data_IF_300529817320
#
_entry.id   IF_300529817320
#
_cell.length_a   1.000
_cell.length_b   1.000
_cell.length_c   1.000
_cell.angle_alpha   90.00
_cell.angle_beta   90.00
_cell.angle_gamma   90.00
#
_symmetry.space_group_name_H-M   'P 1'
#
loop_
_entity.id
_entity.type
_entity.pdbx_description
1 polymer ?
#
# COMPACT_ATOMS: atom_id res chain seq x y z
N UNK A 1 -19.06 0.91 -25.53
CA UNK A 1 -19.11 0.61 -24.14
C UNK A 1 -18.19 0.11 -23.59
N UNK A 2 -17.21 0.38 -22.48
CA UNK A 2 -16.29 -0.02 -21.31
C UNK A 2 -16.79 -0.78 -20.28
N UNK A 3 -16.80 -1.65 -19.88
CA UNK A 3 -17.11 -2.23 -18.78
C UNK A 3 -16.66 -1.77 -17.54
N UNK A 4 -15.61 -0.77 -17.19
CA UNK A 4 -14.85 0.28 -16.19
C UNK A 4 -16.44 1.60 -15.94
N UNK A 5 -17.27 1.90 -17.19
CA UNK A 5 -17.92 2.78 -17.01
C UNK A 5 -19.20 2.31 -16.07
N UNK A 6 -19.61 0.78 -16.09
CA UNK A 6 -20.46 0.06 -15.47
C UNK A 6 -20.27 -0.02 -13.75
N UNK A 7 -18.56 0.16 -13.40
CA UNK A 7 -18.89 0.17 -11.82
C UNK A 7 -19.49 0.57 -10.84
N UNK A 8 -19.66 2.17 -10.83
CA UNK A 8 -20.20 3.29 -10.32
C UNK A 8 -21.69 2.62 -9.85
N UNK A 9 -22.50 2.22 -10.99
CA UNK A 9 -23.80 1.72 -10.85
C UNK A 9 -23.97 -0.01 -10.10
N UNK A 10 -22.82 -0.66 -10.10
CA UNK A 10 -22.67 -2.25 -9.48
C UNK A 10 -23.09 -2.17 -8.35
N UNK A 11 -23.35 -3.37 -7.35
CA UNK A 11 -23.46 -3.18 -5.82
C UNK A 11 -21.93 -3.74 -5.36
N UNK A 12 -22.03 -3.56 -4.00
CA UNK A 12 -20.62 -3.86 -3.40
C UNK A 12 -20.09 -5.02 -3.67
N UNK A 13 -20.88 -5.77 -3.32
CA UNK A 13 -20.81 -7.84 -3.88
C UNK A 13 -20.73 -7.97 -5.04
N UNK A 14 -20.92 -7.24 -5.86
CA UNK A 14 -20.96 -7.66 -7.51
C UNK A 14 -19.18 -7.54 -7.74
N UNK A 15 -18.92 -5.90 -7.33
CA UNK A 15 -17.35 -5.56 -7.39
C UNK A 15 -16.89 -6.46 -6.56
N UNK A 16 -17.20 -6.65 -5.40
CA UNK A 16 -16.09 -7.83 -4.39
C UNK A 16 -15.56 -8.85 -5.63
N UNK A 17 -16.98 -9.45 -6.04
CA UNK A 17 -17.00 -10.98 -7.00
C UNK A 17 -16.00 -10.43 -7.96
N UNK A 18 -16.04 -9.29 -8.70
CA UNK A 18 -15.22 -8.90 -9.72
C UNK A 18 -13.85 -8.54 -9.26
N UNK A 19 -13.75 -8.20 -8.27
CA UNK A 19 -12.25 -7.58 -7.83
C UNK A 19 -11.46 -9.36 -7.79
N UNK A 20 -12.42 -10.33 -6.95
CA UNK A 20 -11.81 -11.35 -6.70
C UNK A 20 -11.28 -12.11 -8.07
N UNK A 21 -12.02 -12.63 -9.16
CA UNK A 21 -11.95 -12.65 -10.54
C UNK A 21 -11.15 -12.31 -11.64
N UNK A 22 -10.67 -10.92 -11.25
CA UNK A 22 -9.03 -10.63 -11.59
C UNK A 22 -7.90 -11.10 -10.78
N UNK A 23 -8.28 -11.08 -9.34
CA UNK A 23 -7.24 -11.84 -8.78
C UNK A 23 -6.72 -12.96 -9.25
N UNK A 24 -7.70 -14.08 -9.11
CA UNK A 24 -7.68 -15.78 -9.68
C UNK A 24 -7.39 -15.54 -10.93
N UNK A 25 -7.36 -14.30 -11.86
CA UNK A 25 -7.20 -14.48 -13.22
C UNK A 25 -7.93 -15.41 -14.50
N UNK A 26 -9.30 -15.19 -13.69
CA UNK A 26 -10.16 -15.45 -14.80
C UNK A 26 -10.65 -14.15 -15.65
N UNK A 27 -10.35 -13.25 -15.20
CA UNK A 27 -10.53 -12.07 -15.76
C UNK A 27 -9.40 -11.21 -16.17
N UNK A 28 -8.62 -11.49 -17.30
CA UNK A 28 -7.28 -10.89 -17.70
C UNK A 28 -7.42 -9.42 -18.25
N UNK A 29 -6.72 -8.50 -18.49
CA UNK A 29 -6.38 -7.33 -19.39
C UNK A 29 -6.88 -6.41 -18.75
N UNK A 30 -7.61 -6.20 -17.17
CA UNK A 30 -7.95 -5.50 -16.15
C UNK A 30 -7.15 -5.20 -14.92
N UNK A 31 -6.97 -4.14 -15.37
CA UNK A 31 -5.98 -3.60 -13.75
C UNK A 31 -7.05 -3.43 -12.08
N UNK A 32 -6.44 -4.58 -11.39
CA UNK A 32 -7.33 -3.99 -10.58
C UNK A 32 -7.53 -2.74 -9.53
N UNK A 33 -6.30 -1.70 -9.91
CA UNK A 33 -6.59 -0.55 -9.65
C UNK A 33 -7.73 0.27 -9.91
N UNK A 34 -8.17 0.00 -11.10
CA UNK A 34 -9.19 0.43 -11.97
C UNK A 34 -10.92 0.10 -10.52
N UNK A 35 -10.83 -1.12 -9.70
CA UNK A 35 -11.65 -1.62 -8.85
C UNK A 35 -11.59 -0.80 -7.26
N UNK A 36 -10.83 -0.22 -7.16
CA UNK A 36 -10.85 0.01 -5.79
C UNK A 36 -11.39 1.47 -5.25
N UNK A 37 -11.74 2.35 -5.95
CA UNK A 37 -12.51 3.11 -5.87
C UNK A 37 -13.90 3.03 -5.49
N UNK A 38 -14.71 1.70 -6.31
CA UNK A 38 -15.58 1.43 -6.22
C UNK A 38 -15.94 0.24 -5.24
N UNK A 39 -14.94 -0.37 -4.69
CA UNK A 39 -14.81 -1.43 -3.73
C UNK A 39 -15.17 -0.95 -2.11
N UNK A 40 -16.28 -1.54 -1.56
CA UNK A 40 -16.21 -0.89 -0.17
C UNK A 40 -14.91 -1.05 0.40
N UNK A 41 -14.41 -0.03 1.84
CA UNK A 41 -13.68 -0.47 2.30
C UNK A 41 -13.07 -1.37 3.14
N UNK A 42 -13.94 -2.48 3.44
CA UNK A 42 -14.29 -3.70 4.19
C UNK A 42 -14.11 -4.56 3.46
N UNK A 43 -14.49 -4.48 2.10
CA UNK A 43 -13.95 -5.73 1.31
C UNK A 43 -12.00 -5.61 0.65
N UNK A 44 -12.19 -4.25 0.92
CA UNK A 44 -10.87 -3.69 0.44
C UNK A 44 -9.99 -4.20 0.64
N UNK A 45 -9.79 -4.03 2.33
CA UNK A 45 -8.65 -4.17 3.11
C UNK A 45 -8.63 -6.28 3.55
N UNK A 46 -9.94 -6.83 3.38
CA UNK A 46 -9.93 -8.46 3.00
C UNK A 46 -8.97 -8.52 1.78
N UNK A 47 -9.24 -7.89 0.70
CA UNK A 47 -8.73 -8.51 -0.56
C UNK A 47 -6.94 -7.86 -0.19
N UNK A 48 -6.47 -6.25 0.35
CA UNK A 48 -5.40 -6.39 0.31
C UNK A 48 -4.76 -7.66 1.47
N UNK A 49 -5.17 -8.39 2.03
CA UNK A 49 -4.81 -9.10 2.88
C UNK A 49 -4.49 -10.65 1.74
N UNK A 50 -5.02 -11.03 1.18
CA UNK A 50 -5.03 -11.46 0.16
C UNK A 50 -3.83 -11.62 -0.51
N UNK A 51 -3.71 -10.50 -1.28
CA UNK A 51 -2.21 -9.58 -2.20
C UNK A 51 -1.43 -9.70 -1.87
N UNK A 52 -1.31 -9.23 0.25
CA UNK A 52 -0.06 -9.70 0.52
C UNK A 52 0.60 -11.17 0.22
N UNK A 53 -0.35 -12.09 1.00
CA UNK A 53 -0.02 -13.54 0.92
C UNK A 53 0.13 -13.99 -0.47
N UNK A 54 0.12 -13.11 -1.83
CA UNK A 54 0.47 -13.23 -3.19
C UNK A 54 1.71 -13.05 -3.71
N UNK A 55 2.32 -11.93 -2.57
CA UNK A 55 3.63 -11.17 -3.11
C UNK A 55 3.40 -10.14 -3.94
N UNK A 56 1.69 -9.48 -4.38
CA UNK A 56 1.49 -8.32 -5.61
C UNK A 56 1.62 -7.12 -4.58
N UNK A 57 2.76 -6.65 -4.40
CA UNK A 57 3.30 -5.69 -3.80
C UNK A 57 2.35 -3.84 -4.63
N UNK A 58 2.81 -4.10 -5.71
CA UNK A 58 2.47 -3.15 -7.16
C UNK A 58 0.93 -3.15 -7.03
N UNK A 59 0.13 -3.99 -6.80
CA UNK A 59 -1.38 -3.91 -6.68
C UNK A 59 -1.60 -3.09 -5.02
N UNK A 60 -0.93 -3.74 -4.56
CA UNK A 60 -1.11 -3.06 -3.18
C UNK A 60 -0.80 -1.54 -3.19
N UNK A 61 0.70 -1.16 -3.50
CA UNK A 61 0.27 0.59 -3.77
C UNK A 61 -0.34 1.06 -4.33
N UNK A 62 -1.17 0.57 -5.16
CA UNK A 62 -2.31 1.16 -5.94
C UNK A 62 -3.99 1.62 -4.93
N UNK A 63 -4.01 0.25 -4.06
CA UNK A 63 -4.72 0.29 -2.98
C UNK A 63 -4.49 1.40 -1.89
N UNK A 64 -2.99 1.84 -1.60
CA UNK A 64 -3.09 2.75 -0.33
C UNK A 64 -4.24 4.35 -0.30
N UNK A 65 -4.51 4.73 -0.93
CA UNK A 65 -5.56 6.03 -1.27
C UNK A 65 -6.92 5.80 -0.72
N UNK A 66 -7.30 4.34 -0.62
CA UNK A 66 -8.56 3.73 -0.04
C UNK A 66 -9.16 2.75 0.79
N UNK A 67 -7.83 2.48 1.39
CA UNK A 67 -7.58 1.37 2.42
C UNK A 67 -8.06 2.19 3.87
N UNK A 68 -8.65 1.47 4.36
CA UNK A 68 -8.85 2.36 6.00
C UNK A 68 -7.18 2.30 6.77
N UNK A 69 -7.83 3.34 7.90
CA UNK A 69 -6.41 3.72 8.74
C UNK A 69 -6.19 2.59 9.52
N UNK A 70 -7.01 1.29 9.95
CA UNK A 70 -6.26 0.03 10.46
C UNK A 70 -5.88 -0.72 9.38
N UNK A 71 -6.37 -0.73 8.43
CA UNK A 71 -5.18 -1.92 7.54
C UNK A 71 -4.18 -0.81 6.76
N UNK A 72 -3.88 0.08 6.69
CA UNK A 72 -2.74 1.18 6.95
C UNK A 72 -1.72 0.69 8.06
N UNK A 73 -2.00 0.70 9.17
CA UNK A 73 -1.02 0.16 10.18
C UNK A 73 -1.11 -0.85 10.52
N UNK A 74 -2.03 -2.15 10.21
CA UNK A 74 -1.65 -3.48 10.03
C UNK A 74 -0.74 -3.60 8.78
N UNK A 75 -0.50 -3.03 8.08
CA UNK A 75 0.25 -3.09 6.51
C UNK A 75 1.15 -2.53 7.47
N UNK A 76 1.98 -1.39 7.83
CA UNK A 76 3.35 -0.84 8.29
C UNK A 76 3.81 -1.89 9.38
N UNK A 77 3.07 -2.30 10.13
CA UNK A 77 3.82 -3.43 11.45
C UNK A 77 3.95 -4.61 10.12
N UNK A 78 3.28 -5.11 9.17
CA UNK A 78 3.80 -6.46 8.34
C UNK A 78 5.31 -6.06 7.37
N UNK A 79 5.15 -4.65 6.98
CA UNK A 79 6.24 -4.41 6.29
C UNK A 79 7.76 -4.02 7.52
N UNK A 80 7.63 -3.32 8.78
CA UNK A 80 8.24 -3.07 9.87
C UNK A 80 9.17 -4.78 10.38
N UNK A 81 8.14 -5.68 10.35
CA UNK A 81 7.99 -7.09 10.85
C UNK A 81 8.93 -7.52 9.93
N UNK A 82 9.24 -7.52 8.58
CA UNK A 82 10.19 -7.99 7.59
C UNK A 82 9.14 -9.59 7.02
N UNK A 83 7.68 -9.43 7.56
CA UNK A 83 6.94 -10.19 7.00
C UNK A 83 6.12 -9.79 5.14
N UNK A 84 6.58 -8.86 4.82
CA UNK A 84 6.23 -8.14 3.42
C UNK A 84 7.54 -8.05 2.70
N UNK A 85 8.12 -8.84 1.47
CA UNK A 85 9.70 -9.05 1.20
C UNK A 85 8.67 -8.02 0.01
N UNK A 86 10.20 -7.23 -0.12
CA UNK A 86 10.64 -6.17 -1.62
C UNK A 86 9.31 -4.88 -0.96
N UNK A 87 8.58 -4.96 -0.22
CA UNK A 87 7.73 -3.82 0.10
C UNK A 87 8.12 -2.49 0.47
N UNK A 88 8.37 -0.98 -0.15
CA UNK A 88 8.96 0.04 -0.18
C UNK A 88 8.28 0.82 1.00
N UNK A 89 8.75 0.83 2.38
CA UNK A 89 8.00 1.58 3.69
C UNK A 89 7.72 2.89 3.46
N UNK A 90 8.21 3.74 2.64
CA UNK A 90 8.32 4.99 2.63
C UNK A 90 6.87 5.56 1.84
N UNK A 91 6.35 4.95 0.78
CA UNK A 91 5.37 5.03 0.16
C UNK A 91 4.01 5.05 0.69
N UNK A 92 4.20 4.40 2.22
CA UNK A 92 3.08 4.64 2.98
C UNK A 92 3.05 5.76 3.77
N UNK A 93 4.04 6.80 3.89
CA UNK A 93 4.19 7.95 4.32
C UNK A 93 2.92 8.99 4.30
N UNK A 94 2.66 9.19 3.27
CA UNK A 94 1.15 9.65 2.81
C UNK A 94 0.07 9.65 3.60
N UNK A 95 -0.17 8.42 3.52
CA UNK A 95 -1.18 7.84 4.26
C UNK A 95 -1.11 7.31 5.83
N UNK A 96 -0.40 7.55 6.53
CA UNK A 96 0.09 7.57 7.87
C UNK A 96 -0.34 8.44 8.71
N UNK A 97 -0.68 8.02 9.82
CA UNK A 97 -0.68 8.98 10.82
C UNK A 97 0.48 9.45 11.61
N UNK A 98 -0.01 10.63 12.13
CA UNK A 98 1.13 11.01 12.86
C UNK A 98 2.11 10.47 13.98
N UNK A 99 1.39 9.63 14.61
CA UNK A 99 1.87 8.53 15.75
C UNK A 99 2.94 7.88 14.95
N UNK A 100 2.34 7.26 14.02
CA UNK A 100 2.89 6.44 13.45
C UNK A 100 4.45 6.69 12.21
N UNK A 101 4.21 7.78 12.09
CA UNK A 101 5.85 8.40 11.19
C UNK A 101 6.66 8.75 12.44
N UNK A 102 6.31 9.03 13.68
CA UNK A 102 6.66 9.54 14.68
C UNK A 102 7.56 8.00 15.21
N UNK A 103 6.93 7.17 15.21
CA UNK A 103 7.23 5.73 15.79
C UNK A 103 8.42 5.47 14.80
N UNK A 104 8.12 5.39 13.32
CA UNK A 104 9.17 5.27 12.31
C UNK A 104 10.63 6.32 12.13
N UNK A 105 10.44 7.24 13.19
CA UNK A 105 11.72 8.24 13.16
C UNK A 105 12.08 7.93 13.92
N UNK A 106 11.70 7.46 15.55
CA UNK A 106 12.23 7.04 16.71
C UNK A 106 12.89 5.75 16.38
N UNK A 107 12.75 5.43 15.79
CA UNK A 107 13.31 3.54 14.90
C UNK A 107 14.49 3.74 14.51
N UNK A 108 14.14 4.56 13.42
CA UNK A 108 15.83 5.38 12.64
C UNK A 108 16.38 6.16 13.42
N UNK A 109 16.12 6.96 14.36
CA UNK A 109 17.54 7.37 14.83
C UNK A 109 17.86 6.30 15.74
N UNK A 110 17.14 5.44 16.69
CA UNK A 110 17.86 4.68 17.40
C UNK A 110 18.61 3.23 16.65
N UNK A 111 18.42 3.37 15.02
CA UNK A 111 19.21 2.33 14.74
C UNK A 111 20.67 3.11 14.46
N UNK A 112 20.52 4.37 14.16
CA UNK A 112 21.59 5.17 13.45
C UNK A 112 22.49 5.59 14.76
N UNK A 113 21.80 5.55 15.82
CA UNK A 113 22.94 5.12 17.54
C UNK A 113 23.68 3.96 17.57
N UNK A 114 23.24 2.79 17.33
CA UNK A 114 23.38 1.60 17.36
C UNK A 114 24.38 1.27 16.23
N UNK A 115 24.35 1.73 15.09
CA UNK A 115 25.18 1.05 14.15
C UNK A 115 26.69 2.40 13.87
N UNK A 116 26.98 3.20 14.99
CA UNK A 116 28.55 4.01 14.65
C UNK A 116 28.51 4.53 13.30
N UNK A 117 28.09 5.64 13.41
CA UNK A 117 28.25 6.79 12.49
C UNK A 117 29.48 6.60 11.84
N UNK A 118 29.48 6.46 10.50
CA UNK A 118 30.74 6.50 9.18
C UNK A 118 29.88 7.25 8.08
N UNK A 119 28.63 7.10 7.73
CA UNK A 119 28.05 7.77 6.30
C UNK A 119 27.45 9.18 7.00
N UNK A 120 27.69 10.30 6.59
CA UNK A 120 26.81 11.28 6.93
C UNK A 120 25.78 11.25 5.48
N UNK A 121 24.41 10.65 6.81
CA UNK A 121 23.49 11.04 5.87
C UNK A 121 23.20 12.32 5.81
N UNK A 122 24.02 13.02 4.47
CA UNK A 122 24.22 14.37 4.45
C UNK A 122 22.49 14.72 3.08
N UNK A 123 21.53 15.24 4.59
CA UNK A 123 20.41 15.82 3.26
C UNK A 123 20.13 16.25 2.47
N UNK A 124 21.46 17.21 2.22
CA UNK A 124 21.79 18.21 1.34
C UNK A 124 21.49 17.42 0.27
N UNK A 125 21.35 16.37 -0.08
CA UNK A 125 21.32 15.58 -1.50
C UNK A 125 20.13 15.19 -1.95
N UNK A 126 18.87 15.75 -1.10
CA UNK A 126 17.79 15.58 -1.31
C UNK A 126 16.93 16.85 -2.38
N UNK A 127 17.46 17.91 -2.20
CA UNK A 127 17.56 18.93 -2.14
C UNK A 127 17.95 19.85 -3.52
N UNK A 128 19.32 18.91 -4.10
CA UNK A 128 19.74 19.69 -5.53
C UNK A 128 18.82 19.73 -6.73
N UNK A 129 18.16 20.45 -6.61
CA UNK A 129 17.59 21.04 -7.99
C UNK A 129 18.55 20.53 -9.14
N UNK A 130 18.08 19.08 -9.91
CA UNK A 130 18.72 19.41 -11.29
C UNK A 130 17.65 20.35 -12.38
N UNK A 131 18.73 21.46 -12.86
CA UNK A 131 18.71 22.02 -13.94
C UNK A 131 18.42 21.63 -14.86
#
# INVERSE_FOLDING_TARGET
MKLMALLPFMDKEEIKEFANKIVSGEVKGISLAVVYPFLGRDNLDELVQELIKQGRNKDIYAALPFLSKSALNTLYENVKSGKIEGFKQEVLLPFLGKDKIKEMFDDLVQKAQEEGTDEEDDISVIFQDTE
#
